data_IF_807093679894
#
_entry.id   IF_807093679894
#
_cell.length_a   1.000
_cell.length_b   1.000
_cell.length_c   1.000
_cell.angle_alpha   90.00
_cell.angle_beta   90.00
_cell.angle_gamma   90.00
#
_symmetry.space_group_name_H-M   'P 1'
#
loop_
_entity.id
_entity.type
_entity.pdbx_description
1 polymer ?
#
# COMPACT_ATOMS: atom_id res chain seq x y z
N UNK A 1 25.47 23.60 -1.03
CA UNK A 1 25.91 23.06 -2.43
C UNK A 1 25.41 21.58 -1.88
N UNK A 2 26.29 20.79 -1.09
CA UNK A 2 26.11 19.40 -0.95
C UNK A 2 25.18 19.27 -0.53
N UNK A 3 24.48 19.63 0.66
CA UNK A 3 22.95 19.64 1.88
C UNK A 3 21.95 19.47 0.83
N UNK A 4 21.97 20.25 -0.45
CA UNK A 4 20.25 20.30 -0.68
C UNK A 4 20.46 18.85 -1.68
N UNK A 5 21.67 18.80 -2.33
CA UNK A 5 21.22 17.47 -3.33
C UNK A 5 21.49 16.04 -2.28
N UNK A 6 21.89 16.30 -1.35
CA UNK A 6 21.52 15.06 -0.09
C UNK A 6 20.12 14.86 -0.01
N UNK A 7 19.42 16.20 0.19
CA UNK A 7 18.19 16.20 0.45
C UNK A 7 17.30 15.91 -0.65
N UNK A 8 17.41 16.51 -1.75
CA UNK A 8 16.82 16.13 -2.96
C UNK A 8 16.96 14.55 -3.49
N UNK A 9 17.90 13.81 -3.48
CA UNK A 9 18.12 12.36 -3.36
C UNK A 9 17.70 11.73 -2.48
N UNK A 10 16.96 12.11 -0.85
CA UNK A 10 16.14 11.22 -0.66
C UNK A 10 14.90 11.84 -0.84
N UNK A 11 14.60 12.81 -1.32
CA UNK A 11 12.81 13.50 -1.54
C UNK A 11 12.65 12.44 -2.71
N UNK A 12 13.13 11.84 -3.93
CA UNK A 12 13.11 11.29 -5.04
C UNK A 12 13.44 9.94 -4.75
N UNK A 13 14.19 9.62 -3.59
CA UNK A 13 13.48 7.76 -3.43
C UNK A 13 12.87 7.73 -2.60
N UNK A 14 11.87 8.71 -1.78
CA UNK A 14 10.63 8.52 -0.94
C UNK A 14 9.60 8.35 -1.98
N UNK A 15 9.64 9.51 -2.84
CA UNK A 15 8.60 9.14 -4.02
C UNK A 15 8.48 7.93 -4.70
N UNK A 16 9.55 7.75 -4.98
CA UNK A 16 9.57 6.59 -6.25
C UNK A 16 9.01 4.92 -4.99
N UNK A 17 9.53 5.09 -3.78
CA UNK A 17 9.18 4.30 -2.50
C UNK A 17 7.59 4.46 -2.53
N UNK A 18 7.09 5.51 -2.74
CA UNK A 18 5.52 5.91 -2.73
C UNK A 18 4.85 5.27 -4.02
N UNK A 19 5.44 5.34 -5.55
CA UNK A 19 5.10 5.09 -6.35
C UNK A 19 4.46 3.52 -6.35
N UNK A 20 5.88 2.91 -5.72
CA UNK A 20 6.10 1.30 -5.55
C UNK A 20 4.78 0.81 -4.71
N UNK A 21 4.64 1.72 -4.07
CA UNK A 21 3.65 1.22 -2.90
C UNK A 21 2.02 0.95 -3.40
N UNK A 22 2.16 2.32 -3.87
CA UNK A 22 0.67 2.22 -4.85
C UNK A 22 0.71 1.30 -6.10
N UNK A 23 1.48 0.88 -6.29
CA UNK A 23 1.97 -0.05 -7.87
C UNK A 23 1.31 -1.15 -7.02
N UNK A 24 1.65 -2.02 -5.72
CA UNK A 24 1.63 -2.71 -5.28
C UNK A 24 0.49 -2.94 -5.03
N UNK A 25 -0.60 -1.74 -4.03
CA UNK A 25 -1.66 -2.02 -3.57
C UNK A 25 -2.77 -2.15 -4.78
N UNK A 26 -2.55 -1.58 -6.27
CA UNK A 26 -3.25 -1.66 -7.75
C UNK A 26 -3.25 -3.26 -7.87
N UNK A 27 -1.82 -3.43 -7.85
CA UNK A 27 -1.72 -5.28 -8.10
C UNK A 27 -2.29 -5.90 -7.59
N UNK A 28 -2.09 -5.83 -5.84
CA UNK A 28 -3.28 -7.15 -4.82
C UNK A 28 -4.58 -6.55 -5.37
N UNK A 29 -5.34 -5.46 -5.94
CA UNK A 29 -6.56 -5.81 -6.15
C UNK A 29 -6.96 -6.22 -7.63
N UNK A 30 -6.09 -5.78 -8.51
CA UNK A 30 -6.22 -6.83 -10.11
C UNK A 30 -6.23 -8.43 -9.52
N UNK A 31 -5.21 -8.84 -8.80
CA UNK A 31 -5.39 -10.16 -8.85
C UNK A 31 -6.32 -10.60 -8.08
N UNK A 32 -6.88 -9.70 -6.93
CA UNK A 32 -8.14 -10.29 -6.49
C UNK A 32 -9.12 -10.16 -6.97
N UNK A 33 -9.35 -9.54 -8.15
CA UNK A 33 -10.48 -9.22 -9.33
C UNK A 33 -10.66 -10.33 -10.21
N UNK A 34 -8.99 -11.40 -10.85
CA UNK A 34 -9.32 -12.05 -11.63
C UNK A 34 -10.15 -13.85 -11.08
N UNK A 35 -10.24 -13.94 -9.86
CA UNK A 35 -10.64 -15.12 -8.94
C UNK A 35 -9.19 -16.17 -8.39
N UNK A 36 -8.00 -15.70 -9.52
CA UNK A 36 -6.99 -16.16 -9.07
C UNK A 36 -6.49 -15.81 -7.88
N UNK A 37 -6.78 -16.67 -6.98
CA UNK A 37 -6.28 -16.90 -5.95
C UNK A 37 -4.84 -17.74 -5.36
N UNK A 38 -3.58 -17.31 -6.50
CA UNK A 38 -2.13 -17.47 -6.56
C UNK A 38 -2.07 -17.10 -4.75
N UNK A 39 -1.84 -18.30 -4.13
CA UNK A 39 -1.26 -17.62 -2.53
C UNK A 39 0.19 -17.68 -2.64
N UNK A 40 0.90 -17.38 -3.34
CA UNK A 40 2.24 -16.83 -3.83
C UNK A 40 2.25 -15.63 -3.69
N UNK A 41 1.44 -15.35 -5.16
CA UNK A 41 1.40 -14.21 -5.25
C UNK A 41 0.92 -12.76 -4.61
N UNK A 42 -0.39 -13.47 -3.93
CA UNK A 42 -1.10 -12.13 -3.01
C UNK A 42 -0.03 -12.38 -2.12
N UNK A 43 0.72 -13.68 -1.53
CA UNK A 43 1.51 -13.65 -0.05
C UNK A 43 2.57 -12.56 -0.75
N UNK A 44 3.30 -12.64 -1.55
CA UNK A 44 4.66 -11.93 -2.10
C UNK A 44 3.90 -10.32 -1.73
N UNK A 45 3.23 -9.94 -2.60
CA UNK A 45 2.92 -8.57 -2.65
C UNK A 45 2.29 -8.15 -1.17
N UNK A 46 1.83 -9.05 -0.40
CA UNK A 46 1.70 -8.63 0.91
C UNK A 46 2.80 -8.23 1.94
N UNK A 47 3.74 -9.71 1.64
CA UNK A 47 5.20 -9.42 2.46
C UNK A 47 5.74 -8.23 1.87
N UNK A 48 6.20 -8.09 0.36
CA UNK A 48 6.84 -6.87 0.03
C UNK A 48 6.15 -5.61 0.43
N UNK A 49 5.04 -4.85 -0.07
CA UNK A 49 4.46 -3.90 1.04
C UNK A 49 4.97 -3.56 2.39
N UNK A 50 4.83 -5.24 3.09
CA UNK A 50 5.15 -5.05 4.69
C UNK A 50 6.80 -4.32 4.50
N UNK A 51 7.97 -5.24 3.90
CA UNK A 51 9.22 -4.59 3.65
C UNK A 51 9.14 -3.28 3.59
N UNK A 52 8.77 -2.94 1.99
CA UNK A 52 8.70 -1.21 1.96
C UNK A 52 8.15 -0.26 3.22
N UNK A 53 7.26 -0.40 3.74
CA UNK A 53 6.49 0.41 4.92
C UNK A 53 7.66 0.10 6.36
N UNK A 54 8.61 -0.50 6.49
CA UNK A 54 9.78 -0.85 7.36
C UNK A 54 10.68 -0.13 6.87
N UNK A 55 10.94 -0.10 5.72
CA UNK A 55 12.13 0.66 4.90
C UNK A 55 11.46 2.17 5.00
N UNK A 56 10.07 2.54 4.89
CA UNK A 56 9.98 4.07 5.13
C UNK A 56 9.64 4.55 6.80
N UNK A 57 9.57 3.69 7.75
CA UNK A 57 9.78 3.67 9.09
C UNK A 57 11.39 3.63 9.21
N UNK A 58 12.28 3.42 8.82
CA UNK A 58 13.45 3.51 8.92
C UNK A 58 13.72 5.22 8.76
N UNK A 59 13.49 5.54 7.05
CA UNK A 59 13.46 7.01 6.67
C UNK A 59 13.01 7.66 7.68
N UNK A 60 11.91 7.98 8.31
CA UNK A 60 10.64 8.75 9.05
C UNK A 60 12.25 8.89 10.44
N UNK A 61 12.50 7.85 11.11
CA UNK A 61 13.29 7.70 11.88
C UNK A 61 14.52 8.72 11.75
N UNK A 62 15.51 8.16 10.30
CA UNK A 62 16.39 9.00 9.70
C UNK A 62 15.83 10.30 9.92
N UNK A 63 14.56 11.20 9.26
CA UNK A 63 14.54 12.38 9.24
C UNK A 63 14.78 13.14 10.86
N UNK A 64 13.79 12.37 11.56
CA UNK A 64 13.61 12.70 13.08
C UNK A 64 14.85 12.96 13.99
N UNK A 65 16.14 11.81 13.81
CA UNK A 65 17.28 12.14 13.78
C UNK A 65 17.97 12.92 13.16
N UNK A 66 18.19 13.91 12.16
CA UNK A 66 18.69 14.69 11.70
C UNK A 66 17.78 16.24 12.41
N UNK A 67 16.34 15.79 13.15
CA UNK A 67 15.96 17.02 13.71
C UNK A 67 14.73 17.66 12.49
N UNK A 68 14.35 16.78 11.62
CA UNK A 68 13.51 17.22 10.33
C UNK A 68 12.06 16.74 10.95
N UNK A 69 11.49 17.00 11.93
CA UNK A 69 10.19 16.55 12.51
C UNK A 69 9.19 16.36 11.74
N UNK A 70 8.80 17.51 10.82
CA UNK A 70 8.02 17.56 10.50
C UNK A 70 7.73 16.24 9.12
N UNK A 71 8.90 16.04 8.51
CA UNK A 71 9.27 14.86 7.30
C UNK A 71 8.53 13.65 7.79
N UNK A 72 9.24 13.43 9.27
CA UNK A 72 8.73 11.98 9.73
C UNK A 72 7.39 12.39 9.94
N UNK A 73 7.03 13.24 10.17
CA UNK A 73 5.48 13.21 10.69
C UNK A 73 4.57 12.99 9.97
N UNK A 74 5.20 13.69 7.97
CA UNK A 74 4.33 13.87 7.15
C UNK A 74 4.55 12.29 7.18
N UNK A 75 5.95 11.38 6.69
CA UNK A 75 5.54 10.05 6.63
C UNK A 75 4.87 8.96 7.38
N UNK A 76 4.97 9.32 8.42
CA UNK A 76 4.05 8.50 9.39
C UNK A 76 2.62 8.36 8.98
N UNK A 77 2.08 9.96 8.99
CA UNK A 77 0.68 10.19 8.65
C UNK A 77 0.37 9.48 7.09
N UNK A 78 1.37 9.02 5.94
CA UNK A 78 1.03 8.97 4.75
C UNK A 78 0.92 7.24 5.25
N UNK A 79 2.02 6.85 5.98
CA UNK A 79 1.71 4.82 6.20
C UNK A 79 0.59 4.95 7.07
N UNK A 80 0.05 5.55 7.60
CA UNK A 80 -1.26 5.02 8.43
C UNK A 80 -1.94 5.64 7.23
N UNK A 81 -2.08 6.15 6.43
CA UNK A 81 -3.43 6.57 5.35
C UNK A 81 -3.48 5.47 4.49
N UNK A 82 -2.17 4.60 3.86
CA UNK A 82 -2.04 3.57 2.77
C UNK A 82 -2.74 2.31 3.52
N UNK A 83 -2.58 2.47 4.78
CA UNK A 83 -2.62 1.06 5.52
C UNK A 83 -4.38 1.50 5.67
N UNK A 84 -4.54 2.37 6.21
CA UNK A 84 -6.42 2.43 6.42
C UNK A 84 -6.66 2.49 5.28
N UNK A 85 -6.70 2.94 3.68
CA UNK A 85 -6.65 2.79 2.55
C UNK A 85 -7.08 1.27 2.56
N UNK A 86 -5.95 0.63 2.19
CA UNK A 86 -5.65 -1.05 2.02
C UNK A 86 -6.48 -1.78 2.61
N UNK A 87 -6.84 -1.44 3.80
CA UNK A 87 -8.10 -2.36 4.63
C UNK A 87 -9.45 -2.35 4.25
N UNK A 88 -9.84 -0.64 4.48
CA UNK A 88 -11.17 -0.28 4.01
C UNK A 88 -11.15 -1.24 2.52
N UNK A 89 -10.76 -0.90 1.58
CA UNK A 89 -10.76 -1.31 0.28
C UNK A 89 -11.00 -2.86 -0.15
N UNK A 90 -9.56 -3.91 0.69
CA UNK A 90 -9.86 -5.29 0.55
C UNK A 90 -11.12 -5.72 1.29
N UNK A 91 -11.82 -4.90 2.28
CA UNK A 91 -13.06 -5.21 3.04
C UNK A 91 -14.32 -4.92 1.93
N UNK A 92 -14.32 -3.95 1.21
CA UNK A 92 -14.90 -3.54 0.10
C UNK A 92 -15.25 -4.45 -1.03
N UNK A 93 -13.88 -4.72 -0.97
CA UNK A 93 -14.31 -6.05 -2.69
C UNK A 93 -14.74 -7.27 -1.94
N UNK A 94 -14.45 -8.10 -0.83
CA UNK A 94 -15.07 -9.16 -0.43
C UNK A 94 -16.58 -8.63 -0.17
N UNK A 95 -16.88 -7.44 0.32
CA UNK A 95 -18.65 -7.33 0.56
C UNK A 95 -19.31 -7.42 -1.13
N UNK A 96 -18.24 -6.74 -1.47
CA UNK A 96 -19.24 -6.79 -3.49
C UNK A 96 -19.07 -8.01 -3.80
N UNK A 97 -18.38 -9.01 -3.60
CA UNK A 97 -18.42 -10.57 -4.22
C UNK A 97 -19.55 -11.09 -3.84
N UNK A 98 -19.25 -11.30 -2.04
CA UNK A 98 -20.35 -11.74 -1.31
C UNK A 98 -21.88 -11.96 -1.62
N UNK A 99 -22.00 -10.15 -1.74
CA UNK A 99 -23.62 -9.79 -2.38
C UNK A 99 -24.05 -10.49 -3.64
N UNK A 100 -22.71 -10.27 -4.94
CA UNK A 100 -23.30 -10.80 -5.85
C UNK A 100 -23.61 -12.33 -6.09
N UNK A 101 -22.90 -13.12 -5.32
CA UNK A 101 -23.40 -14.70 -5.04
C UNK A 101 -24.78 -15.12 -4.94
N UNK A 102 -25.62 -14.71 -3.89
CA UNK A 102 -26.71 -15.00 -4.07
C UNK A 102 -27.91 -14.00 -4.90
N UNK A 103 -27.98 -12.95 -5.72
CA UNK A 103 -28.15 -12.80 -6.69
C UNK A 103 -28.38 -13.29 -8.13
N UNK A 104 -27.11 -14.20 -8.23
CA UNK A 104 -26.66 -15.28 -8.94
C UNK A 104 -27.62 -16.33 -8.97
N UNK A 105 -27.70 -16.76 -7.93
CA UNK A 105 -28.67 -18.23 -7.41
C UNK A 105 -30.08 -18.21 -7.70
N UNK A 106 -30.32 -16.55 -7.20
CA UNK A 106 -31.97 -15.99 -7.50
C UNK A 106 -32.55 -16.03 -9.35
N UNK A 107 -31.67 -16.08 -10.26
CA UNK A 107 -31.16 -15.64 -11.62
C UNK A 107 -30.99 -17.19 -12.33
N UNK A 108 -31.15 -18.21 -12.26
CA UNK A 108 -31.05 -19.34 -12.60
C UNK A 108 -31.92 -20.49 -11.90
N UNK A 109 -32.91 -19.80 -11.33
CA UNK A 109 -34.33 -20.47 -10.76
C UNK A 109 -35.78 -19.79 -11.92
N UNK A 110 -35.55 -19.04 -12.31
CA UNK A 110 -36.42 -18.38 -13.11
C UNK A 110 -36.24 -18.87 -14.62
#
# INVERSE_FOLDING_TARGET
>A
MTIELELAWVDLVEVVVWLFILFLIELRIRLQDRGISSSRLLSFATTTKGVLYGILWCLAAYWAHRGHWIFAWDEALWILGFMAIGMNLSEWRKRSLSRQLPLLGNQRQN
#
